data_IF_879582450547
#
_entry.id   IF_879582450547
#
_cell.length_a   1.000
_cell.length_b   1.000
_cell.length_c   1.000
_cell.angle_alpha   90.00
_cell.angle_beta   90.00
_cell.angle_gamma   90.00
#
_symmetry.space_group_name_H-M   'P 1'
#
loop_
_entity.id
_entity.type
_entity.pdbx_description
1 polymer ?
#
# COMPACT_ATOMS: atom_id res chain seq x y z
N UNK A 1 21.34 3.76 -3.02
CA UNK A 1 19.64 4.02 -2.74
C UNK A 1 19.13 2.88 -4.11
N UNK A 2 18.16 2.14 -4.06
CA UNK A 2 17.44 1.41 -4.56
C UNK A 2 16.14 2.24 -4.79
N UNK A 3 15.90 2.64 -5.51
CA UNK A 3 14.33 3.93 -6.05
C UNK A 3 13.50 2.19 -6.16
N UNK A 4 12.89 2.23 -5.31
CA UNK A 4 11.64 0.89 -5.52
C UNK A 4 11.21 1.59 -6.70
N UNK A 5 11.73 1.61 -7.75
CA UNK A 5 10.47 1.51 -8.52
C UNK A 5 9.28 0.19 -9.48
N UNK A 6 8.18 0.66 -8.29
CA UNK A 6 7.06 0.09 -8.08
C UNK A 6 6.79 -0.40 -9.64
N UNK A 7 6.51 -0.63 -10.76
CA UNK A 7 6.16 -1.56 -11.83
C UNK A 7 5.07 -1.54 -12.12
N UNK A 8 4.37 -0.27 -12.74
CA UNK A 8 2.87 -0.72 -12.79
C UNK A 8 2.65 -2.10 -13.46
N UNK A 9 3.37 -2.63 -14.06
CA UNK A 9 3.06 -3.85 -14.64
C UNK A 9 2.91 -5.10 -13.56
N UNK A 10 3.75 -4.72 -12.23
CA UNK A 10 3.58 -5.66 -11.55
C UNK A 10 2.09 -5.64 -10.51
N UNK A 11 2.18 -4.04 -10.17
CA UNK A 11 0.76 -3.79 -9.55
C UNK A 11 -0.45 -4.14 -10.17
N UNK A 12 -0.54 -4.21 -11.69
CA UNK A 12 -1.35 -4.98 -12.58
C UNK A 12 -1.50 -6.33 -12.38
N UNK A 13 -0.30 -7.12 -12.29
CA UNK A 13 -0.57 -8.51 -12.07
C UNK A 13 -0.95 -8.56 -10.30
N UNK A 14 -1.06 -7.87 -9.22
CA UNK A 14 -1.62 -8.63 -8.20
C UNK A 14 -3.23 -8.25 -8.20
N UNK A 15 -3.01 -9.66 -6.92
CA UNK A 15 -4.64 -9.94 -6.85
C UNK A 15 -4.73 -9.48 -5.51
N UNK A 16 -6.21 -9.52 -5.21
CA UNK A 16 -7.08 -9.08 -3.79
C UNK A 16 -6.36 -9.68 -2.62
N UNK A 17 -5.72 -10.99 -2.64
CA UNK A 17 -5.26 -11.51 -2.04
C UNK A 17 -3.49 -11.23 -1.72
N UNK A 18 -2.99 -10.78 -2.73
CA UNK A 18 -1.64 -9.67 -2.61
C UNK A 18 -1.40 -8.91 -2.02
N UNK A 19 -3.04 -7.82 -1.97
CA UNK A 19 -2.73 -6.63 -1.40
C UNK A 19 -3.50 -6.57 0.18
N UNK A 20 -4.22 -7.92 0.43
CA UNK A 20 -4.83 -8.25 1.79
C UNK A 20 -3.35 -8.61 3.09
N UNK A 21 -2.61 -9.46 1.96
CA UNK A 21 -1.32 -9.90 2.51
C UNK A 21 -0.52 -8.70 2.70
N UNK A 22 -0.49 -7.67 2.27
CA UNK A 22 0.11 -6.09 2.29
C UNK A 22 -0.41 -5.32 3.51
N UNK A 23 -2.05 -5.76 3.37
CA UNK A 23 -2.35 -4.60 4.46
C UNK A 23 -2.00 -5.41 5.65
N UNK A 24 -2.09 -6.30 5.76
CA UNK A 24 -1.98 -7.19 7.18
C UNK A 24 -0.50 -7.24 7.46
N UNK A 25 0.43 -6.75 6.72
CA UNK A 25 1.68 -6.81 7.44
C UNK A 25 1.82 -5.19 7.78
N UNK A 26 1.15 -4.23 7.03
CA UNK A 26 1.45 -3.03 7.23
C UNK A 26 0.72 -2.29 9.30
N UNK A 27 -0.54 -3.68 9.04
CA UNK A 27 -1.38 -3.41 10.74
C UNK A 27 -0.38 -3.86 11.54
N UNK A 28 0.02 -4.92 11.38
CA UNK A 28 0.95 -5.66 12.40
C UNK A 28 2.03 -5.02 12.46
N UNK A 29 2.62 -3.81 11.73
CA UNK A 29 3.53 -3.23 11.89
C UNK A 29 5.21 -3.99 12.39
N UNK A 30 4.79 -5.11 12.15
CA UNK A 30 6.04 -6.01 12.28
C UNK A 30 7.30 -6.35 11.83
N UNK A 31 7.71 -4.88 11.19
CA UNK A 31 8.52 -5.12 10.10
C UNK A 31 9.85 -4.96 10.92
N UNK A 32 11.52 -5.52 10.44
CA UNK A 32 12.90 -5.65 10.91
C UNK A 32 13.05 -4.16 11.10
N UNK A 33 12.85 -3.58 10.16
CA UNK A 33 12.91 -1.89 10.65
C UNK A 33 12.05 -0.85 10.08
N UNK A 34 12.07 0.32 10.54
CA UNK A 34 10.91 1.22 9.53
C UNK A 34 10.96 1.39 7.97
N UNK A 35 12.10 1.23 7.62
CA UNK A 35 11.80 1.13 5.51
C UNK A 35 11.46 0.31 5.26
N UNK A 36 11.10 -0.85 6.04
CA UNK A 36 10.49 -2.36 5.37
C UNK A 36 8.58 -1.38 5.67
N UNK A 37 8.24 -1.06 6.17
CA UNK A 37 6.96 -0.29 6.38
C UNK A 37 6.50 0.33 5.24
N UNK A 38 7.64 1.78 5.72
CA UNK A 38 7.29 2.40 4.60
C UNK A 38 7.50 1.89 3.14
N UNK A 39 8.40 0.86 2.36
CA UNK A 39 8.19 0.33 1.50
C UNK A 39 6.78 -0.37 1.00
N UNK A 40 6.17 -0.95 2.30
CA UNK A 40 5.26 -1.74 2.33
C UNK A 40 3.90 -0.54 1.23
N UNK A 41 3.88 0.60 2.63
CA UNK A 41 2.95 1.46 2.71
C UNK A 41 3.33 2.12 1.23
N UNK A 42 3.93 2.68 0.60
CA UNK A 42 4.65 3.27 -0.48
C UNK A 42 4.18 2.29 -1.69
N UNK A 43 3.99 0.79 -1.61
CA UNK A 43 3.48 0.03 -2.43
C UNK A 43 1.83 0.25 -2.21
N UNK A 44 0.94 0.13 -1.41
CA UNK A 44 -0.35 0.46 -0.69
C UNK A 44 -0.76 1.50 -1.29
N UNK A 45 0.13 2.45 -1.80
CA UNK A 45 -0.08 4.03 -1.88
C UNK A 45 -0.59 3.58 -3.30
N UNK A 46 0.78 2.95 -4.35
CA UNK A 46 0.90 2.61 -5.39
C UNK A 46 -0.03 1.99 -6.06
N UNK A 47 -0.62 1.36 -5.68
CA UNK A 47 -2.08 0.49 -5.99
C UNK A 47 -3.35 1.14 -5.90
N UNK A 48 -3.21 2.00 -4.42
CA UNK A 48 -4.51 2.65 -4.97
C UNK A 48 -4.92 3.88 -5.59
N UNK A 49 -3.54 4.27 -6.48
CA UNK A 49 -3.54 5.22 -7.92
C UNK A 49 -3.93 4.62 -8.72
N UNK A 50 -3.22 3.00 -8.76
CA UNK A 50 -3.46 2.54 -10.18
C UNK A 50 -5.08 1.50 -10.52
N UNK A 51 -5.43 0.61 -9.26
CA UNK A 51 -6.55 0.11 -8.69
C UNK A 51 -6.96 0.71 -7.53
N UNK A 52 -8.30 1.40 -7.57
CA UNK A 52 -8.55 1.66 -6.18
C UNK A 52 -9.16 0.29 -5.50
N UNK A 53 -9.92 -0.22 -6.52
CA UNK A 53 -10.60 -1.20 -5.99
C UNK A 53 -9.95 -2.80 -5.02
N UNK A 54 -8.69 -2.65 -5.11
CA UNK A 54 -8.35 -3.29 -4.32
C UNK A 54 -7.82 -3.15 -2.99
N UNK A 55 -7.61 -1.48 -2.94
CA UNK A 55 -7.42 -1.13 -1.41
C UNK A 55 -8.42 -0.25 -1.45
N UNK A 56 -9.39 0.04 -1.54
CA UNK A 56 -10.61 0.45 -1.00
C UNK A 56 -10.76 -0.01 0.49
N UNK A 57 -10.96 -1.68 1.00
CA UNK A 57 -10.72 -1.74 2.31
C UNK A 57 -9.69 -1.53 3.13
N UNK A 58 -8.90 -1.10 2.48
CA UNK A 58 -7.68 -1.15 3.54
C UNK A 58 -6.80 0.84 3.53
N UNK A 59 -8.01 0.99 2.71
CA UNK A 59 -7.88 2.75 2.83
C UNK A 59 -7.39 3.61 4.06
N UNK A 60 -7.77 3.03 4.79
CA UNK A 60 -7.30 4.04 6.34
C UNK A 60 -5.88 3.60 6.95
N UNK A 61 -5.43 2.38 5.79
CA UNK A 61 -3.72 2.63 6.80
C UNK A 61 -2.67 3.09 5.44
N UNK A 62 -3.35 4.07 4.54
CA UNK A 62 -2.96 4.99 3.86
C UNK A 62 -2.50 6.52 4.07
N UNK A 63 -3.45 6.57 5.97
CA UNK A 63 -3.39 7.80 6.01
C UNK A 63 -3.97 9.12 5.32
N UNK A 64 -4.80 8.47 4.29
CA UNK A 64 -5.24 9.13 3.24
C UNK A 64 -6.76 10.12 4.10
N UNK A 65 -6.40 10.75 4.86
CA UNK A 65 -7.80 11.71 5.24
C UNK A 65 -8.37 12.32 4.10
N UNK A 66 -9.78 11.64 3.98
CA UNK A 66 -10.47 12.58 3.29
C UNK A 66 -10.58 13.92 4.18
N UNK A 67 -9.62 14.81 3.13
CA UNK A 67 -9.52 16.47 3.51
C UNK A 67 -10.89 16.62 3.39
N UNK A 68 -11.37 16.51 5.00
CA UNK A 68 -13.16 17.14 5.44
C UNK A 68 -12.52 18.66 5.92
N UNK A 69 -12.73 19.61 4.91
CA UNK A 69 -13.14 20.80 4.64
C UNK A 69 -14.04 20.94 6.00
N UNK A 70 -13.77 21.15 7.26
CA UNK A 70 -14.71 22.00 8.03
C UNK A 70 -14.81 23.48 7.45
#
# INVERSE_FOLDING_TARGET
MKTLSISKKEIAAMTKADVEELANRLELDNYSNAFEGLNDWHLLRAIAFQRPELVEPYIYLLDLEAYDEA
#
